data_IF_650678430721
#
_entry.id   IF_650678430721
#
_cell.length_a   1.000
_cell.length_b   1.000
_cell.length_c   1.000
_cell.angle_alpha   90.00
_cell.angle_beta   90.00
_cell.angle_gamma   90.00
#
_symmetry.space_group_name_H-M   'P 1'
#
loop_
_entity.id
_entity.type
_entity.pdbx_description
1 polymer ?
#
# COMPACT_ATOMS: atom_id res chain seq x y z
N UNK A 1 10.55 -10.20 7.48
CA UNK A 1 10.11 -8.85 8.48
C UNK A 1 11.58 -8.35 9.19
N UNK A 2 11.78 -6.52 8.90
CA UNK A 2 12.99 -6.07 9.94
C UNK A 2 13.23 -6.22 11.36
N UNK A 3 12.21 -7.05 11.35
CA UNK A 3 12.56 -7.04 13.32
C UNK A 3 12.28 -5.84 14.45
N UNK A 4 11.39 -5.23 13.48
CA UNK A 4 10.78 -3.73 13.83
C UNK A 4 10.20 -4.65 15.58
N UNK A 5 9.15 -5.34 15.21
CA UNK A 5 8.78 -5.75 16.70
C UNK A 5 9.70 -6.31 18.04
N UNK A 6 11.24 -5.98 17.51
CA UNK A 6 11.93 -6.39 19.17
C UNK A 6 11.96 -4.68 19.47
N UNK A 7 11.61 -3.57 19.55
CA UNK A 7 11.91 -2.51 19.56
C UNK A 7 10.66 -1.71 19.58
N UNK A 8 9.43 -2.10 19.44
CA UNK A 8 8.33 -1.33 19.06
C UNK A 8 7.58 -2.28 20.18
N UNK A 9 7.12 -1.81 20.92
CA UNK A 9 5.87 -2.69 22.27
C UNK A 9 4.45 -2.23 21.58
N UNK A 10 4.01 -1.55 20.72
CA UNK A 10 2.38 -1.43 20.36
C UNK A 10 2.79 -1.09 18.61
N UNK A 11 1.60 -1.79 18.24
CA UNK A 11 1.28 -2.09 17.08
C UNK A 11 -0.01 -1.29 17.18
N UNK A 12 -0.50 -0.29 16.36
CA UNK A 12 -1.77 -0.22 15.93
C UNK A 12 -1.95 -0.44 14.36
N UNK A 13 -3.21 -1.20 14.15
CA UNK A 13 -3.70 -1.62 12.92
C UNK A 13 -4.56 0.01 12.05
N UNK A 14 -3.85 0.42 11.80
CA UNK A 14 -5.03 1.66 11.58
C UNK A 14 -5.55 1.83 10.15
N UNK A 15 -4.89 0.78 9.38
CA UNK A 15 -4.95 0.77 7.69
C UNK A 15 -4.75 2.25 7.23
N UNK A 16 -4.09 3.36 7.75
CA UNK A 16 -3.94 4.35 7.03
C UNK A 16 -3.53 4.93 6.13
N UNK A 17 -2.94 4.27 5.05
CA UNK A 17 -2.27 3.95 3.69
C UNK A 17 -1.78 2.85 3.32
N UNK A 18 -1.60 3.12 1.95
CA UNK A 18 -1.39 1.82 0.84
C UNK A 18 0.18 1.81 0.61
N UNK A 19 1.08 0.54 0.73
CA UNK A 19 2.14 0.41 0.36
C UNK A 19 2.13 -0.21 -1.00
N UNK A 20 2.16 0.50 -2.39
CA UNK A 20 2.69 -0.48 -3.63
C UNK A 20 4.00 0.26 -3.78
N UNK A 21 4.88 -0.33 -4.86
CA UNK A 21 5.39 -0.56 -5.54
C UNK A 21 5.34 -0.34 -7.30
N UNK A 22 6.14 0.27 -7.69
CA UNK A 22 6.34 0.61 -9.27
C UNK A 22 7.41 0.03 -9.28
N UNK A 23 7.34 -1.11 -10.85
CA UNK A 23 8.65 -1.50 -11.08
C UNK A 23 9.29 -0.96 -11.98
N UNK A 24 10.19 -0.26 -12.09
CA UNK A 24 10.58 0.55 -13.29
C UNK A 24 11.95 0.47 -13.72
N UNK A 25 12.25 0.63 -15.04
CA UNK A 25 13.22 0.61 -15.68
C UNK A 25 13.68 1.85 -16.65
N UNK A 26 15.08 1.97 -16.96
CA UNK A 26 15.50 2.99 -17.77
C UNK A 26 15.03 2.57 -18.68
N UNK A 27 14.25 3.81 -19.53
CA UNK A 27 13.71 3.80 -20.70
C UNK A 27 14.29 3.49 -22.31
N UNK A 28 15.64 3.93 -22.59
CA UNK A 28 16.55 3.79 -23.53
C UNK A 28 17.34 2.17 -23.52
N UNK A 29 17.04 1.67 -22.05
CA UNK A 29 17.58 0.37 -22.00
C UNK A 29 16.69 -0.39 -22.44
N UNK A 30 15.35 -0.79 -22.04
CA UNK A 30 14.08 -0.72 -22.42
C UNK A 30 13.85 -1.11 -24.00
N UNK A 31 13.88 0.21 -24.37
CA UNK A 31 13.40 0.05 -25.97
C UNK A 31 14.42 -0.38 -26.63
N UNK A 32 15.87 -0.61 -26.06
CA UNK A 32 16.77 -1.19 -26.86
C UNK A 32 17.23 -2.50 -26.69
N UNK A 33 16.43 -3.00 -25.90
CA UNK A 33 16.62 -4.78 -25.81
C UNK A 33 15.94 -5.23 -27.28
N UNK A 34 16.43 -6.55 -27.94
CA UNK A 34 16.02 -7.01 -28.69
C UNK A 34 14.40 -7.56 -28.73
N UNK A 35 13.52 -7.83 -29.75
CA UNK A 35 11.82 -7.60 -29.59
C UNK A 35 11.55 -8.69 -28.83
N UNK A 36 12.58 -10.47 -28.96
CA UNK A 36 12.46 -11.29 -28.68
C UNK A 36 12.70 -11.56 -26.89
N UNK A 37 13.77 -10.60 -26.29
CA UNK A 37 14.09 -10.67 -25.57
C UNK A 37 13.24 -9.78 -24.41
N UNK A 38 12.68 -8.67 -25.41
CA UNK A 38 11.99 -8.00 -24.00
C UNK A 38 10.34 -8.64 -23.89
N UNK A 39 10.24 -9.16 -24.85
CA UNK A 39 8.37 -9.61 -24.87
C UNK A 39 8.78 -10.88 -23.54
N UNK A 40 9.74 -11.56 -23.64
CA UNK A 40 9.87 -12.97 -22.60
C UNK A 40 10.12 -11.90 -21.04
N UNK A 41 10.65 -10.99 -20.61
CA UNK A 41 10.67 -9.73 -19.64
C UNK A 41 9.47 -9.63 -19.59
N UNK A 42 8.50 -8.70 -20.44
CA UNK A 42 7.15 -8.21 -20.56
C UNK A 42 6.43 -9.83 -19.62
N UNK A 43 6.28 -10.31 -20.22
CA UNK A 43 5.69 -11.44 -19.85
C UNK A 43 5.55 -12.13 -18.61
N UNK A 44 7.53 -12.40 -18.48
CA UNK A 44 7.90 -12.80 -17.04
C UNK A 44 7.20 -11.42 -16.15
N UNK A 45 7.40 -10.59 -15.61
CA UNK A 45 7.31 -9.02 -15.60
C UNK A 45 5.12 -9.25 -14.82
N UNK A 46 4.16 -9.42 -16.05
CA UNK A 46 3.49 -10.04 -15.81
C UNK A 46 3.11 -11.29 -14.66
N UNK A 47 3.73 -12.20 -14.97
CA UNK A 47 3.69 -13.46 -14.23
C UNK A 47 3.87 -13.25 -12.64
N UNK A 48 5.02 -12.62 -13.05
CA UNK A 48 5.69 -12.12 -11.00
C UNK A 48 4.57 -11.06 -10.56
N UNK A 49 3.94 -9.99 -11.49
CA UNK A 49 3.44 -9.30 -10.48
C UNK A 49 2.20 -10.02 -10.31
N UNK A 50 1.33 -10.82 -11.25
CA UNK A 50 -0.06 -11.83 -10.60
C UNK A 50 0.59 -12.59 -9.27
N UNK A 51 1.99 -13.39 -9.28
CA UNK A 51 2.16 -14.10 -8.41
C UNK A 51 2.39 -13.20 -6.84
N UNK A 52 3.25 -12.42 -6.75
CA UNK A 52 3.46 -11.32 -5.86
C UNK A 52 1.96 -10.78 -4.82
N UNK A 53 1.05 -10.00 -5.98
CA UNK A 53 -0.39 -9.94 -5.71
C UNK A 53 -1.19 -10.76 -5.07
N UNK A 54 -1.00 -12.03 -5.00
CA UNK A 54 -1.30 -13.52 -4.89
C UNK A 54 -0.96 -13.49 -3.23
N UNK A 55 -0.14 -13.54 -3.45
CA UNK A 55 0.62 -14.40 -2.03
C UNK A 55 1.15 -12.92 -0.81
N UNK A 56 0.95 -11.69 -1.65
CA UNK A 56 1.37 -10.92 -0.80
C UNK A 56 0.13 -10.77 0.73
N UNK A 57 -1.00 -11.03 0.40
CA UNK A 57 -2.02 -10.75 1.52
C UNK A 57 -1.63 -12.08 2.42
N UNK A 58 -1.50 -13.24 2.10
CA UNK A 58 -0.82 -14.33 3.13
C UNK A 58 0.20 -13.98 3.24
N UNK A 59 1.10 -13.34 3.23
CA UNK A 59 2.26 -13.35 3.82
C UNK A 59 2.38 -11.83 4.64
N UNK A 60 1.22 -10.73 4.32
CA UNK A 60 0.90 -9.56 4.99
C UNK A 60 0.65 -10.63 6.83
N UNK A 61 -0.29 -11.76 6.78
CA UNK A 61 -1.34 -11.99 7.42
C UNK A 61 -0.47 -12.79 8.82
N UNK A 62 0.37 -13.85 7.81
CA UNK A 62 1.57 -14.64 8.19
C UNK A 62 2.25 -13.86 9.03
N UNK A 63 2.95 -12.91 8.54
CA UNK A 63 3.96 -11.74 9.32
C UNK A 63 3.12 -11.51 10.56
N UNK A 64 2.05 -10.78 10.57
CA UNK A 64 1.48 -9.86 11.79
C UNK A 64 0.73 -11.30 12.61
N UNK A 65 1.03 -12.68 12.28
CA UNK A 65 0.69 -13.52 13.05
C UNK A 65 1.75 -13.77 14.03
N UNK A 66 2.68 -14.01 13.35
CA UNK A 66 4.42 -14.02 13.88
C UNK A 66 4.76 -12.88 14.97
N UNK A 67 4.43 -11.53 14.43
CA UNK A 67 4.19 -10.47 15.46
C UNK A 67 3.57 -10.87 16.75
N UNK A 68 2.21 -11.25 16.69
CA UNK A 68 1.70 -11.75 18.02
C UNK A 68 2.02 -12.48 18.55
N UNK A 69 2.57 -13.60 18.11
CA UNK A 69 3.08 -14.64 18.76
C UNK A 69 4.30 -14.74 19.45
N UNK A 70 5.04 -13.12 18.99
CA UNK A 70 6.40 -13.38 19.63
C UNK A 70 6.13 -12.51 20.93
N UNK A 71 5.26 -12.24 21.42
CA UNK A 71 4.36 -11.10 22.56
C UNK A 71 5.68 -9.81 22.83
N UNK A 72 6.64 -9.64 22.26
CA UNK A 72 7.31 -8.64 22.35
C UNK A 72 6.35 -7.79 22.05
N UNK A 73 5.16 -7.34 20.65
CA UNK A 73 4.65 -6.08 20.67
C UNK A 73 2.67 -6.36 20.87
N UNK A 74 2.30 -5.49 21.56
CA UNK A 74 0.79 -5.62 22.08
C UNK A 74 0.25 -4.95 20.05
N UNK A 75 -0.50 -5.52 20.17
CA UNK A 75 -1.37 -5.32 18.54
C UNK A 75 -2.32 -4.70 18.92
N UNK A 76 -2.86 -3.62 18.82
CA UNK A 76 -4.33 -3.52 18.67
C UNK A 76 -5.02 -3.06 17.27
N UNK A 77 -6.46 -3.20 17.39
CA UNK A 77 -6.85 -3.12 16.08
C UNK A 77 -7.98 -1.88 16.70
N UNK A 78 -7.57 -0.76 15.98
CA UNK A 78 -8.88 0.20 16.35
C UNK A 78 -10.50 0.16 15.99
N UNK A 79 -11.27 0.44 16.48
CA UNK A 79 -12.52 0.30 16.25
C UNK A 79 -12.84 1.68 14.98
N UNK A 80 -14.35 1.13 14.35
CA UNK A 80 -14.64 1.96 13.34
C UNK A 80 -14.81 3.69 13.99
N UNK A 81 -15.34 3.84 15.34
CA UNK A 81 -15.26 5.15 15.58
C UNK A 81 -13.90 5.60 15.55
N UNK A 82 -12.99 4.67 16.56
CA UNK A 82 -11.40 6.09 16.07
C UNK A 82 -10.51 5.85 14.38
N UNK A 83 -11.48 4.85 13.82
CA UNK A 83 -11.02 4.81 12.55
C UNK A 83 -11.23 6.06 11.44
N UNK A 84 -12.82 6.56 11.90
CA UNK A 84 -13.51 7.63 11.37
C UNK A 84 -12.20 8.77 12.35
N UNK A 85 -11.94 9.25 13.05
CA UNK A 85 -11.32 10.16 13.81
C UNK A 85 -10.25 10.51 13.18
N UNK A 86 -9.38 9.04 12.72
CA UNK A 86 -8.07 9.11 11.87
C UNK A 86 -8.14 9.83 10.47
N UNK A 87 -9.82 9.39 10.12
CA UNK A 87 -9.68 9.93 8.56
C UNK A 87 -10.04 11.32 8.57
N UNK A 88 -10.60 11.50 9.47
CA UNK A 88 -11.29 13.34 9.54
C UNK A 88 -10.02 13.85 9.94
N UNK A 89 -9.15 13.34 10.77
CA UNK A 89 -7.75 14.14 10.51
C UNK A 89 -7.02 14.12 9.69
N UNK A 90 -6.95 13.51 8.89
CA UNK A 90 -5.73 12.97 7.78
C UNK A 90 -6.44 13.65 6.32
N UNK A 91 -7.94 13.58 6.20
CA UNK A 91 -8.32 14.60 4.56
C UNK A 91 -8.13 16.08 4.83
N UNK A 92 -7.52 17.12 5.14
CA UNK A 92 -7.17 17.98 5.10
C UNK A 92 -5.84 18.00 4.19
N UNK A 93 -4.96 16.62 4.34
CA UNK A 93 -3.98 16.75 3.74
C UNK A 93 -4.38 16.63 2.38
N UNK A 94 -5.10 15.91 1.99
CA UNK A 94 -5.86 15.54 0.54
C UNK A 94 -5.79 17.19 -0.23
N UNK A 95 -6.66 18.08 0.76
CA UNK A 95 -6.89 19.55 0.14
C UNK A 95 -5.78 19.91 -0.32
N UNK A 96 -5.03 19.98 0.37
CA UNK A 96 -3.46 20.68 0.66
C UNK A 96 -2.55 19.91 -0.38
N UNK A 97 -2.60 19.10 -0.94
CA UNK A 97 -2.01 18.38 -1.90
C UNK A 97 -2.58 18.44 -3.35
N UNK A 98 -3.76 18.95 -4.09
CA UNK A 98 -4.46 19.35 -4.87
C UNK A 98 -3.33 19.20 -5.96
N UNK A 99 -2.72 20.96 -5.63
CA UNK A 99 -1.50 21.63 -6.76
C UNK A 99 -0.62 20.42 -6.85
N UNK A 100 -0.47 19.80 -6.12
CA UNK A 100 1.19 18.53 -6.38
C UNK A 100 0.83 17.22 -7.25
N UNK A 101 -0.27 16.85 -6.81
CA UNK A 101 -1.13 15.67 -7.07
C UNK A 101 -1.90 15.78 -8.16
N UNK A 102 -2.47 17.07 -8.19
CA UNK A 102 -3.67 16.51 -9.22
C UNK A 102 -4.96 16.38 -8.78
N UNK A 103 -5.56 17.56 -8.47
CA UNK A 103 -7.30 17.38 -8.03
C UNK A 103 -7.97 16.57 -8.93
N UNK A 104 -8.31 16.33 -9.96
CA UNK A 104 -9.19 15.47 -10.73
C UNK A 104 -8.19 13.72 -10.14
N UNK A 105 -7.54 13.77 -9.57
CA UNK A 105 -6.71 12.27 -9.91
C UNK A 105 -7.05 11.87 -8.45
N UNK A 106 -7.38 12.83 -7.15
CA UNK A 106 -7.75 12.55 -5.81
C UNK A 106 -8.91 12.39 -6.16
N UNK A 107 -9.77 13.24 -6.91
CA UNK A 107 -11.39 12.94 -7.01
C UNK A 107 -11.51 11.19 -8.09
N UNK A 108 -11.00 10.79 -8.63
CA UNK A 108 -10.65 9.74 -9.61
C UNK A 108 -10.44 8.09 -8.36
N UNK A 109 -9.52 8.29 -7.29
CA UNK A 109 -9.42 7.76 -6.34
C UNK A 109 -11.01 7.83 -5.33
N UNK A 110 -11.61 9.00 -5.02
CA UNK A 110 -12.77 8.76 -4.33
C UNK A 110 -13.67 8.02 -4.95
N UNK A 111 -13.67 8.48 -6.10
CA UNK A 111 -14.96 7.39 -7.18
C UNK A 111 -15.15 6.34 -6.80
N UNK A 112 -13.37 5.69 -7.07
CA UNK A 112 -13.30 4.27 -7.20
C UNK A 112 -13.18 3.54 -6.13
N UNK A 113 -13.04 4.38 -5.26
CA UNK A 113 -12.67 3.12 -3.41
C UNK A 113 -14.34 3.57 -3.21
N UNK A 114 -15.08 4.42 -3.91
CA UNK A 114 -16.71 4.90 -2.90
C UNK A 114 -16.16 6.15 -1.46
N UNK A 115 -14.97 6.55 -1.58
CA UNK A 115 -14.89 7.33 -0.47
C UNK A 115 -15.71 8.98 -0.91
N UNK A 116 -16.09 9.36 0.43
CA UNK A 116 -16.56 10.55 0.66
C UNK A 116 -16.64 11.18 1.20
N UNK A 117 -15.38 12.19 1.19
CA UNK A 117 -15.01 12.99 2.49
C UNK A 117 -16.24 14.10 3.47
N UNK A 118 -17.25 14.40 2.85
CA UNK A 118 -18.33 15.46 3.31
C UNK A 118 -19.39 14.42 4.14
N UNK A 119 -19.19 12.93 4.33
CA UNK A 119 -19.84 12.19 5.33
C UNK A 119 -18.95 11.62 6.36
N UNK A 120 -18.12 12.31 6.41
CA UNK A 120 -16.77 12.02 8.02
C UNK A 120 -17.47 12.86 8.98
#
# INVERSE_FOLDING_TARGET
>A
TQKMHEVQKHLSLTEHGYLGYAVIVNKKFWDGLPADIRKQLEEAMVQSTRYANQIAKVENDTSLENVRKSGKTQVYTPTAAERSEFKKALVPVHKKMESRVGADLIQSIYKETGFDPSKL
#
